data_IF_384830254862
#
_entry.id   IF_384830254862
#
_cell.length_a   1.000
_cell.length_b   1.000
_cell.length_c   1.000
_cell.angle_alpha   90.00
_cell.angle_beta   90.00
_cell.angle_gamma   90.00
#
_symmetry.space_group_name_H-M   'P 1'
#
loop_
_entity.id
_entity.type
_entity.pdbx_description
1 polymer ?
#
# COMPACT_ATOMS: atom_id res chain seq x y z
N UNK A 1 -44.21 14.60 29.61
CA UNK A 1 -44.38 13.42 28.93
C UNK A 1 -42.96 12.56 28.51
N UNK A 2 -42.57 11.29 28.08
CA UNK A 2 -41.56 11.08 27.25
C UNK A 2 -41.77 10.92 26.38
N UNK A 3 -41.39 11.28 24.64
CA UNK A 3 -42.24 10.65 24.02
C UNK A 3 -41.04 10.03 22.86
N UNK A 4 -41.58 8.64 23.03
CA UNK A 4 -40.91 7.43 22.22
C UNK A 4 -41.40 7.31 20.83
N UNK A 5 -40.15 6.70 19.80
CA UNK A 5 -40.97 6.68 18.75
C UNK A 5 -40.72 4.75 18.45
N UNK A 6 -41.16 4.04 18.64
CA UNK A 6 -41.15 2.68 18.48
C UNK A 6 -42.10 2.04 17.51
N UNK A 7 -41.83 0.90 16.89
CA UNK A 7 -42.28 0.13 16.27
C UNK A 7 -43.27 0.83 14.90
N UNK A 8 -42.88 1.85 14.55
CA UNK A 8 -43.55 2.94 13.66
C UNK A 8 -45.00 3.99 14.37
N UNK A 9 -44.69 4.12 15.22
CA UNK A 9 -45.87 4.65 16.20
C UNK A 9 -45.35 5.56 17.48
N UNK A 10 -45.62 6.79 17.41
CA UNK A 10 -45.20 7.68 19.03
C UNK A 10 -46.35 7.33 20.07
N UNK A 11 -45.13 6.68 21.27
CA UNK A 11 -45.78 6.09 22.24
C UNK A 11 -45.24 8.13 23.38
N UNK A 12 -46.77 7.81 24.04
CA UNK A 12 -45.94 8.93 25.38
C UNK A 12 -45.65 8.73 26.44
N UNK A 13 -45.38 8.21 27.62
CA UNK A 13 -45.51 8.07 29.16
C UNK A 13 -45.03 9.49 29.83
N UNK A 14 -46.37 9.58 31.02
CA UNK A 14 -46.27 10.03 31.72
C UNK A 14 -45.32 10.12 33.05
N UNK A 15 -44.27 11.13 33.68
CA UNK A 15 -43.20 11.11 34.36
C UNK A 15 -43.53 12.28 35.16
N UNK A 16 -43.06 12.36 36.38
CA UNK A 16 -43.34 13.56 37.53
C UNK A 16 -41.79 14.00 37.37
N UNK A 17 -41.49 15.17 37.57
CA UNK A 17 -40.06 15.17 38.04
C UNK A 17 -39.99 15.15 39.29
N UNK A 18 -38.86 14.75 39.74
CA UNK A 18 -38.52 14.22 41.18
C UNK A 18 -38.18 15.50 41.87
N UNK A 19 -37.21 15.82 41.35
CA UNK A 19 -36.15 17.06 41.48
C UNK A 19 -35.57 17.91 40.00
N UNK A 20 -35.11 18.93 40.24
CA UNK A 20 -33.84 19.48 39.00
C UNK A 20 -32.71 20.22 40.01
N UNK A 21 -31.68 20.13 38.72
CA UNK A 21 -30.38 20.33 39.32
C UNK A 21 -29.95 21.43 38.41
N UNK A 22 -28.87 21.91 38.59
CA UNK A 22 -27.56 22.42 37.37
C UNK A 22 -27.19 21.95 36.66
N UNK A 23 -27.20 21.48 35.51
CA UNK A 23 -25.95 20.92 34.74
C UNK A 23 -25.20 21.95 33.56
N UNK A 24 -23.80 22.19 34.12
CA UNK A 24 -22.78 23.27 33.82
C UNK A 24 -23.02 24.48 34.71
N UNK A 25 -23.61 24.53 35.61
CA UNK A 25 -24.30 25.64 36.36
C UNK A 25 -25.42 26.75 35.80
N UNK A 26 -25.92 26.20 34.34
CA UNK A 26 -26.47 27.06 33.31
C UNK A 26 -27.85 26.26 33.25
N UNK A 27 -27.71 25.02 32.69
CA UNK A 27 -28.88 24.32 32.36
C UNK A 27 -29.98 23.83 33.38
N UNK A 28 -30.97 23.24 32.93
CA UNK A 28 -32.00 22.42 33.76
C UNK A 28 -31.43 21.08 33.55
N UNK A 29 -31.43 20.22 34.35
CA UNK A 29 -31.27 18.77 34.69
C UNK A 29 -32.02 17.98 35.87
N UNK A 30 -33.27 17.67 34.58
CA UNK A 30 -34.48 16.91 35.56
C UNK A 30 -34.00 15.69 35.37
N UNK A 31 -34.23 15.21 36.96
CA UNK A 31 -34.48 13.59 37.57
C UNK A 31 -35.94 13.29 38.18
N UNK A 32 -35.68 12.17 37.19
CA UNK A 32 -37.10 11.12 37.56
C UNK A 32 -37.50 10.00 38.61
N UNK A 33 -37.89 9.91 39.74
CA UNK A 33 -38.22 8.77 40.33
C UNK A 33 -38.21 7.36 39.80
N UNK A 34 -38.04 7.32 38.34
CA UNK A 34 -38.32 5.77 37.68
C UNK A 34 -37.29 5.74 36.99
N UNK A 35 -37.05 4.07 36.63
CA UNK A 35 -35.98 4.28 35.53
C UNK A 35 -36.34 3.60 34.33
N UNK A 36 -36.44 4.73 33.50
CA UNK A 36 -37.23 3.90 32.02
C UNK A 36 -36.32 3.38 31.17
N UNK A 37 -35.87 1.98 31.32
CA UNK A 37 -34.95 1.24 30.02
C UNK A 37 -35.37 1.11 28.54
N UNK A 38 -36.54 1.40 28.75
CA UNK A 38 -37.70 1.37 27.42
C UNK A 38 -37.33 2.66 26.29
N UNK A 39 -36.59 3.80 26.87
CA UNK A 39 -36.44 5.04 26.22
C UNK A 39 -34.73 4.89 25.32
N UNK A 40 -35.11 5.49 24.19
CA UNK A 40 -34.05 5.89 23.33
C UNK A 40 -33.26 7.33 23.54
N UNK A 41 -31.59 6.91 23.74
CA UNK A 41 -30.67 8.23 24.10
C UNK A 41 -31.37 9.29 23.48
N UNK A 42 -31.84 10.68 24.06
CA UNK A 42 -32.19 11.83 23.00
C UNK A 42 -33.83 11.82 22.97
N UNK A 43 -34.14 10.99 23.07
CA UNK A 43 -35.94 10.91 23.34
C UNK A 43 -36.57 12.21 23.83
N UNK A 44 -37.42 12.92 23.75
CA UNK A 44 -37.86 14.53 24.06
C UNK A 44 -38.45 14.23 25.17
N UNK A 45 -38.69 14.97 26.07
CA UNK A 45 -39.59 15.13 27.51
C UNK A 45 -40.33 16.16 26.94
N UNK A 46 -41.75 16.62 26.95
CA UNK A 46 -42.34 17.50 26.18
C UNK A 46 -43.26 17.94 27.55
N UNK A 47 -43.55 19.18 28.08
CA UNK A 47 -44.55 19.63 29.12
C UNK A 47 -46.26 19.68 28.24
N UNK A 48 -46.52 20.15 29.48
CA UNK A 48 -48.23 20.50 28.94
C UNK A 48 -48.46 21.17 27.51
N UNK A 49 -48.13 21.91 27.65
CA UNK A 49 -47.81 23.36 26.42
C UNK A 49 -47.10 22.12 25.20
N UNK A 50 -46.83 21.57 25.20
CA UNK A 50 -46.02 20.57 24.04
C UNK A 50 -44.66 21.15 23.88
N UNK A 51 -43.91 21.81 24.81
CA UNK A 51 -42.81 22.33 24.46
C UNK A 51 -42.02 21.12 25.29
N UNK A 52 -40.60 21.46 23.82
CA UNK A 52 -39.49 20.21 25.04
C UNK A 52 -38.64 20.89 26.01
N UNK A 53 -38.78 19.95 27.16
CA UNK A 53 -37.96 20.75 28.38
C UNK A 53 -36.92 19.94 28.70
N UNK A 54 -36.50 18.85 27.99
CA UNK A 54 -35.39 18.05 28.24
C UNK A 54 -35.19 16.84 27.13
N UNK A 55 -33.81 16.49 26.82
CA UNK A 55 -33.71 15.03 26.66
C UNK A 55 -33.60 13.85 27.08
N UNK A 56 -33.47 12.80 27.12
CA UNK A 56 -33.44 11.68 27.35
C UNK A 56 -31.76 11.25 27.80
N UNK A 57 -31.63 10.55 28.70
CA UNK A 57 -30.05 10.88 29.75
C UNK A 57 -30.24 9.37 29.25
N UNK A 58 -29.05 8.46 28.62
CA UNK A 58 -29.47 6.86 29.14
C UNK A 58 -28.04 6.71 29.87
N UNK A 59 -28.14 5.98 31.15
CA UNK A 59 -27.49 5.47 31.60
C UNK A 59 -27.47 3.62 32.08
N UNK A 60 -26.21 3.01 32.28
CA UNK A 60 -25.97 1.92 32.49
C UNK A 60 -26.33 1.50 34.32
N UNK A 61 -26.25 2.44 34.36
CA UNK A 61 -26.00 2.38 36.39
C UNK A 61 -26.79 3.17 37.21
N UNK A 62 -27.78 3.99 36.62
CA UNK A 62 -28.47 4.42 37.85
C UNK A 62 -29.90 4.17 37.90
N UNK A 63 -30.46 4.13 38.83
CA UNK A 63 -32.10 3.81 39.26
C UNK A 63 -33.04 4.84 38.75
N UNK A 64 -32.54 5.59 38.01
CA UNK A 64 -32.97 7.20 38.06
C UNK A 64 -32.75 7.29 36.76
N UNK A 65 -34.18 8.06 36.15
CA UNK A 65 -34.43 8.71 34.78
C UNK A 65 -33.77 10.17 34.74
N UNK A 66 -32.64 10.27 33.99
CA UNK A 66 -32.40 11.62 33.43
C UNK A 66 -32.82 12.34 32.14
N UNK A 67 -33.29 13.66 32.32
CA UNK A 67 -32.98 14.43 31.39
C UNK A 67 -32.48 15.62 31.58
N UNK A 68 -31.65 16.55 30.43
CA UNK A 68 -30.87 17.43 30.42
C UNK A 68 -31.48 18.53 29.16
N UNK A 69 -31.54 19.82 29.52
CA UNK A 69 -32.10 20.83 29.11
C UNK A 69 -31.67 21.20 27.41
N UNK A 70 -32.40 20.74 26.98
CA UNK A 70 -32.37 20.73 25.15
C UNK A 70 -31.40 22.02 24.55
N UNK A 71 -31.54 23.37 25.34
CA UNK A 71 -30.76 24.43 25.05
C UNK A 71 -29.74 24.19 24.90
N UNK A 72 -29.01 23.07 26.14
CA UNK A 72 -27.38 22.93 25.95
C UNK A 72 -27.09 22.51 24.52
N UNK A 73 -27.78 21.57 23.99
CA UNK A 73 -27.17 20.74 22.43
C UNK A 73 -27.14 22.23 21.65
N UNK A 74 -27.65 23.28 21.63
CA UNK A 74 -27.40 24.60 20.61
C UNK A 74 -26.19 25.04 21.05
N UNK A 75 -25.42 24.95 22.25
CA UNK A 75 -23.88 25.09 22.66
C UNK A 75 -22.93 24.56 22.10
N UNK A 76 -23.22 22.89 21.34
CA UNK A 76 -21.95 22.47 21.34
C UNK A 76 -21.84 22.90 20.20
N UNK A 77 -20.60 23.10 19.87
CA UNK A 77 -19.90 23.67 18.64
C UNK A 77 -19.29 21.93 18.09
N UNK A 78 -19.24 21.56 17.30
CA UNK A 78 -17.90 20.67 16.34
C UNK A 78 -17.09 21.33 15.11
N UNK A 79 -16.30 20.57 15.31
CA UNK A 79 -15.53 20.70 14.18
C UNK A 79 -15.00 19.72 13.41
N UNK A 80 -14.20 20.03 12.35
CA UNK A 80 -14.14 18.89 11.04
C UNK A 80 -13.02 17.84 11.67
N UNK A 81 -12.92 18.17 12.90
CA UNK A 81 -11.60 16.79 13.47
C UNK A 81 -12.83 15.57 14.37
N UNK A 82 -14.10 16.42 15.02
CA UNK A 82 -14.94 16.01 15.79
C UNK A 82 -15.35 14.30 15.39
N UNK A 83 -15.03 14.03 13.97
CA UNK A 83 -15.93 12.81 13.03
C UNK A 83 -14.57 12.16 13.53
N UNK A 84 -13.53 12.11 13.90
CA UNK A 84 -12.56 11.29 14.48
C UNK A 84 -13.26 10.87 15.75
N UNK A 85 -14.16 11.58 16.71
CA UNK A 85 -14.38 11.07 18.10
C UNK A 85 -15.38 9.99 18.19
N UNK A 86 -14.85 9.10 18.76
CA UNK A 86 -15.59 7.45 19.00
C UNK A 86 -17.13 7.74 19.79
N UNK A 87 -17.64 8.26 20.19
CA UNK A 87 -18.92 9.06 20.71
C UNK A 87 -19.73 9.48 19.44
N UNK A 88 -19.20 10.41 18.57
CA UNK A 88 -20.06 11.02 17.84
C UNK A 88 -20.23 9.66 16.26
N UNK A 89 -19.18 8.94 16.39
CA UNK A 89 -18.95 7.54 15.34
C UNK A 89 -20.15 6.55 15.72
N UNK A 90 -20.86 6.34 17.17
CA UNK A 90 -22.10 5.84 17.54
C UNK A 90 -23.56 6.18 17.00
N UNK A 91 -23.16 7.66 16.16
CA UNK A 91 -24.79 8.66 16.36
C UNK A 91 -24.71 8.12 14.60
N UNK A 92 -26.04 8.04 14.47
CA UNK A 92 -26.28 8.51 12.67
C UNK A 92 -26.29 9.67 12.38
N UNK A 93 -25.96 10.63 12.91
CA UNK A 93 -26.21 12.08 12.66
C UNK A 93 -24.95 12.55 11.99
N UNK A 94 -24.79 13.06 10.78
CA UNK A 94 -24.15 13.79 9.75
C UNK A 94 -23.48 15.44 10.34
N UNK A 95 -22.70 15.49 10.70
CA UNK A 95 -22.17 17.30 11.14
C UNK A 95 -22.37 17.66 9.35
N UNK A 96 -22.79 18.81 9.70
CA UNK A 96 -22.71 20.28 8.17
C UNK A 96 -21.06 19.95 7.67
N UNK A 97 -20.63 20.12 6.49
CA UNK A 97 -19.58 20.15 5.55
C UNK A 97 -18.86 21.55 5.84
N UNK A 98 -17.72 21.89 6.31
CA UNK A 98 -17.56 23.33 6.81
C UNK A 98 -17.48 24.10 5.58
N UNK A 99 -17.33 25.60 5.89
CA UNK A 99 -17.69 26.35 4.47
C UNK A 99 -15.93 26.22 3.87
N UNK A 100 -15.41 26.19 4.19
CA UNK A 100 -13.95 26.09 3.92
C UNK A 100 -13.63 24.78 3.19
N UNK A 101 -13.02 24.52 1.77
CA UNK A 101 -13.81 23.50 1.10
C UNK A 101 -12.00 22.56 1.73
N UNK A 102 -11.20 23.26 2.08
CA UNK A 102 -9.77 22.05 2.13
C UNK A 102 -10.29 21.46 3.78
N UNK A 103 -11.14 22.26 4.65
CA UNK A 103 -10.92 21.32 5.88
C UNK A 103 -12.92 20.75 5.30
N UNK A 104 -13.02 20.82 5.03
CA UNK A 104 -14.47 19.91 4.21
C UNK A 104 -13.65 18.89 3.54
N UNK A 105 -12.63 18.99 3.23
CA UNK A 105 -11.69 17.63 2.14
C UNK A 105 -11.18 16.90 3.21
N UNK A 106 -10.64 17.74 4.40
CA UNK A 106 -10.12 16.82 5.51
C UNK A 106 -11.10 15.97 6.05
N UNK A 107 -12.20 16.49 6.28
CA UNK A 107 -13.27 16.35 7.00
C UNK A 107 -13.81 14.77 6.25
N UNK A 108 -13.62 14.93 5.11
CA UNK A 108 -13.83 13.76 4.30
C UNK A 108 -12.59 12.33 4.46
N UNK A 109 -11.01 13.02 4.27
CA UNK A 109 -10.58 12.20 4.27
C UNK A 109 -9.88 11.21 5.55
N UNK A 110 -10.43 11.90 6.72
CA UNK A 110 -11.13 11.18 8.03
C UNK A 110 -12.29 10.59 8.13
N UNK A 111 -13.25 10.47 7.74
CA UNK A 111 -14.24 9.51 7.72
C UNK A 111 -13.55 8.48 6.98
N UNK A 112 -12.83 8.48 6.05
CA UNK A 112 -12.95 7.31 5.04
C UNK A 112 -11.81 6.37 5.89
N UNK A 113 -10.83 6.29 6.37
CA UNK A 113 -10.32 5.85 7.33
C UNK A 113 -10.97 4.70 7.84
N UNK A 114 -12.64 4.66 8.75
CA UNK A 114 -13.24 4.32 9.40
C UNK A 114 -14.58 3.88 8.95
N UNK A 115 -14.17 3.14 7.39
CA UNK A 115 -15.13 2.14 6.91
C UNK A 115 -16.30 2.53 6.80
N UNK A 116 -17.09 3.58 7.57
CA UNK A 116 -18.41 4.01 7.65
C UNK A 116 -19.37 4.51 6.42
N UNK A 117 -18.97 3.50 5.57
CA UNK A 117 -19.39 3.56 3.80
C UNK A 117 -20.77 4.72 3.98
N UNK A 118 -21.74 4.63 4.47
CA UNK A 118 -23.02 5.46 4.26
C UNK A 118 -22.47 6.59 4.73
N UNK A 119 -21.94 7.28 5.91
CA UNK A 119 -21.87 8.65 6.29
C UNK A 119 -20.60 9.19 5.31
N UNK A 120 -19.89 8.35 5.09
CA UNK A 120 -18.36 8.74 4.26
C UNK A 120 -19.45 8.82 2.69
N UNK A 121 -20.15 8.51 1.95
CA UNK A 121 -20.73 8.75 0.21
C UNK A 121 -21.60 10.17 0.98
N UNK A 122 -22.63 10.14 1.80
CA UNK A 122 -23.09 11.21 2.37
C UNK A 122 -22.21 12.12 2.60
N UNK A 123 -21.13 12.38 2.81
CA UNK A 123 -20.05 13.65 2.96
C UNK A 123 -19.42 13.83 1.99
N UNK A 124 -19.45 12.75 1.03
CA UNK A 124 -18.77 13.18 -0.56
C UNK A 124 -19.74 13.88 -1.37
N UNK A 125 -20.92 13.44 -1.32
CA UNK A 125 -22.57 14.04 -2.00
C UNK A 125 -22.67 15.12 -1.76
N UNK A 126 -22.51 15.53 -0.09
CA UNK A 126 -22.86 17.37 0.69
C UNK A 126 -21.05 18.14 0.03
N UNK A 127 -20.27 17.36 0.20
CA UNK A 127 -18.80 18.30 -0.38
C UNK A 127 -19.52 18.79 -1.89
N UNK A 128 -19.54 18.23 -3.04
CA UNK A 128 -19.74 18.06 -4.58
C UNK A 128 -21.16 19.14 -4.69
N UNK A 129 -21.71 19.01 -3.74
CA UNK A 129 -23.34 19.83 -3.27
C UNK A 129 -23.10 21.34 -3.09
N UNK A 130 -21.74 21.69 -2.17
CA UNK A 130 -21.19 22.80 -1.82
C UNK A 130 -20.23 23.54 -2.32
N UNK A 131 -19.43 22.24 -2.87
CA UNK A 131 -18.58 23.41 -3.76
C UNK A 131 -18.34 21.91 -5.18
N UNK A 132 -19.42 22.66 -6.37
CA UNK A 132 -19.62 22.11 -7.38
C UNK A 132 -18.13 22.42 -8.52
N UNK A 133 -18.15 23.54 -8.36
CA UNK A 133 -16.78 24.17 -8.54
C UNK A 133 -15.24 22.91 -8.42
N UNK A 134 -15.15 22.29 -7.28
CA UNK A 134 -14.26 22.32 -7.14
C UNK A 134 -13.58 20.27 -7.49
N UNK A 135 -12.66 20.03 -8.27
CA UNK A 135 -12.22 18.25 -8.83
C UNK A 135 -12.23 17.72 -7.75
N UNK A 136 -12.00 17.67 -6.60
CA UNK A 136 -11.67 17.05 -5.68
C UNK A 136 -12.85 15.87 -5.08
N UNK A 137 -14.24 16.36 -4.82
CA UNK A 137 -15.42 15.92 -4.43
C UNK A 137 -15.87 14.48 -5.24
N UNK A 138 -15.23 15.01 -6.57
CA UNK A 138 -15.45 14.11 -8.05
C UNK A 138 -15.01 13.09 -7.99
N UNK A 139 -13.63 13.30 -8.08
CA UNK A 139 -12.48 12.83 -7.49
C UNK A 139 -12.45 11.44 -6.75
N UNK A 140 -12.93 11.99 -5.28
CA UNK A 140 -13.02 11.41 -4.00
C UNK A 140 -13.92 10.12 -4.29
N UNK A 141 -15.31 10.71 -5.06
CA UNK A 141 -16.49 9.71 -5.68
C UNK A 141 -15.80 8.66 -6.41
N UNK A 142 -15.32 9.35 -7.46
CA UNK A 142 -14.62 8.42 -8.53
C UNK A 142 -14.40 6.69 -8.26
N UNK A 143 -12.90 7.30 -7.31
CA UNK A 143 -11.77 6.61 -6.86
C UNK A 143 -12.69 5.55 -5.72
N UNK A 144 -13.49 5.86 -4.71
CA UNK A 144 -14.12 5.02 -3.90
C UNK A 144 -15.28 4.30 -5.39
N UNK A 145 -16.44 4.67 -6.09
CA UNK A 145 -16.89 4.05 -7.60
C UNK A 145 -16.13 3.12 -8.03
N UNK A 146 -14.76 3.49 -8.13
CA UNK A 146 -13.75 2.33 -9.11
C UNK A 146 -13.84 1.56 -8.46
N UNK A 147 -12.72 1.17 -6.40
CA UNK A 147 -12.79 0.88 -6.22
C UNK A 147 -13.60 -0.15 -5.75
N UNK A 148 -14.83 -0.18 -6.00
CA UNK A 148 -15.62 -0.76 -5.57
C UNK A 148 -16.76 -1.53 -7.12
N UNK A 149 -15.70 -1.08 -8.22
CA UNK A 149 -15.98 -1.87 -9.65
C UNK A 149 -17.38 -1.43 -10.14
N UNK A 150 -17.97 0.37 -9.55
CA UNK A 150 -18.68 0.79 -10.69
C UNK A 150 -17.70 1.89 -11.06
N UNK A 151 -17.03 1.00 -12.40
CA UNK A 151 -16.09 2.45 -13.26
C UNK A 151 -17.27 3.10 -14.24
N UNK A 152 -18.62 2.70 -14.37
CA UNK A 152 -19.50 3.35 -14.95
C UNK A 152 -19.86 5.08 -14.34
N UNK A 153 -20.23 4.24 -12.79
CA UNK A 153 -20.53 5.78 -12.10
C UNK A 153 -19.31 6.53 -11.77
N UNK A 154 -17.86 5.87 -11.47
CA UNK A 154 -16.52 6.74 -11.85
C UNK A 154 -16.74 7.92 -13.07
N UNK A 155 -16.86 6.86 -14.25
CA UNK A 155 -16.71 7.83 -15.24
C UNK A 155 -17.62 9.05 -15.46
N UNK A 156 -19.21 8.97 -14.78
CA UNK A 156 -19.89 9.64 -14.31
C UNK A 156 -19.63 10.86 -13.65
N UNK A 157 -19.45 10.68 -13.05
CA UNK A 157 -18.76 11.42 -11.98
C UNK A 157 -17.55 12.52 -12.48
N UNK A 158 -16.59 12.06 -13.11
CA UNK A 158 -15.46 12.43 -14.17
C UNK A 158 -15.99 13.67 -14.87
N UNK A 159 -16.59 12.73 -15.64
CA UNK A 159 -17.63 13.86 -16.85
C UNK A 159 -17.99 15.07 -16.13
N UNK A 160 -18.52 14.69 -14.76
CA UNK A 160 -19.57 15.79 -14.20
C UNK A 160 -18.46 16.92 -13.41
N UNK A 161 -17.16 16.50 -13.26
CA UNK A 161 -16.01 17.60 -12.51
C UNK A 161 -15.42 18.13 -13.72
N UNK A 162 -15.18 17.60 -15.21
CA UNK A 162 -14.93 18.21 -16.71
C UNK A 162 -16.15 19.36 -16.64
N UNK A 163 -17.05 19.25 -16.46
CA UNK A 163 -18.44 19.76 -16.66
C UNK A 163 -18.75 20.92 -16.01
N UNK A 164 -18.46 20.91 -14.49
CA UNK A 164 -18.49 21.98 -13.67
C UNK A 164 -17.25 22.37 -13.28
N UNK A 165 -16.25 22.05 -13.21
CA UNK A 165 -14.68 22.27 -12.19
C UNK A 165 -14.32 23.79 -12.88
N UNK A 166 -13.81 24.42 -12.24
CA UNK A 166 -13.12 25.92 -12.69
C UNK A 166 -11.73 25.37 -13.31
N UNK A 167 -11.22 24.64 -12.32
CA UNK A 167 -9.65 24.05 -12.80
C UNK A 167 -9.90 22.54 -14.04
N UNK A 168 -10.35 23.03 -14.85
CA UNK A 168 -10.62 21.90 -16.24
C UNK A 168 -8.97 21.18 -16.52
N UNK A 169 -7.88 21.32 -16.52
CA UNK A 169 -6.97 21.17 -16.40
C UNK A 169 -6.41 20.28 -15.24
N UNK A 170 -6.99 20.66 -14.10
CA UNK A 170 -7.06 19.57 -12.74
C UNK A 170 -7.90 18.68 -13.18
N UNK A 171 -9.08 18.75 -13.87
CA UNK A 171 -10.37 18.01 -13.91
C UNK A 171 -10.10 16.78 -14.95
N UNK A 172 -9.26 17.52 -16.25
CA UNK A 172 -8.49 16.08 -17.13
C UNK A 172 -7.39 15.46 -16.27
N UNK A 173 -6.68 15.95 -15.24
CA UNK A 173 -5.43 15.55 -15.11
C UNK A 173 -5.99 14.03 -13.86
N UNK A 174 -7.66 14.58 -13.15
CA UNK A 174 -7.56 13.79 -12.08
C UNK A 174 -8.68 12.64 -12.81
N UNK A 175 -9.41 12.63 -13.93
CA UNK A 175 -9.83 11.84 -14.78
C UNK A 175 -8.79 11.16 -15.56
N UNK A 176 -7.87 11.48 -16.02
CA UNK A 176 -6.81 10.55 -16.61
C UNK A 176 -6.31 9.46 -15.66
N UNK A 177 -6.05 9.64 -14.10
CA UNK A 177 -5.20 8.98 -13.10
C UNK A 177 -6.46 8.22 -12.77
N UNK A 178 -7.67 8.36 -12.73
CA UNK A 178 -9.08 7.43 -12.21
C UNK A 178 -8.86 6.12 -13.11
N UNK A 179 -9.08 6.54 -14.44
CA UNK A 179 -8.89 5.79 -15.71
C UNK A 179 -7.60 4.56 -15.07
N UNK A 180 -6.17 5.58 -15.21
CA UNK A 180 -4.94 4.65 -15.30
C UNK A 180 -5.09 3.41 -14.44
N UNK A 181 -5.67 4.22 -13.03
CA UNK A 181 -5.72 3.25 -11.83
C UNK A 181 -6.10 1.70 -11.94
N UNK A 182 -7.07 2.41 -12.59
CA UNK A 182 -8.27 0.70 -13.15
C UNK A 182 -7.56 0.30 -13.91
N UNK A 183 -6.87 0.50 -14.95
CA UNK A 183 -6.10 0.22 -16.19
C UNK A 183 -4.78 -0.34 -16.03
N UNK A 184 -4.44 -0.34 -14.93
CA UNK A 184 -3.18 -0.56 -14.59
C UNK A 184 -3.22 -2.10 -12.97
N UNK A 185 -4.12 -1.70 -12.62
CA UNK A 185 -4.50 -2.25 -11.27
C UNK A 185 -5.92 -3.48 -11.29
N UNK A 186 -6.93 -3.00 -12.09
CA UNK A 186 -7.63 -3.90 -11.95
C UNK A 186 -7.93 -4.76 -13.25
N UNK A 187 -7.98 -6.55 -12.44
CA UNK A 187 -8.61 -7.37 -13.84
C UNK A 187 -9.84 -7.51 -14.27
N UNK A 188 -10.37 -6.18 -14.32
CA UNK A 188 -11.83 -6.40 -14.81
C UNK A 188 -11.48 -5.97 -16.12
N UNK A 189 -12.25 -6.54 -16.96
CA UNK A 189 -12.45 -6.94 -18.55
C UNK A 189 -13.68 -6.29 -19.40
N UNK A 190 -14.23 -5.88 -18.49
CA UNK A 190 -16.20 -6.15 -18.58
C UNK A 190 -16.40 -3.98 -19.00
N UNK A 191 -15.65 -3.57 -18.01
CA UNK A 191 -15.25 -1.89 -18.68
C UNK A 191 -14.80 -1.50 -19.82
N UNK A 192 -15.21 -1.73 -20.90
CA UNK A 192 -14.29 -1.09 -22.44
C UNK A 192 -14.25 0.26 -22.57
N UNK A 193 -14.78 1.13 -21.59
CA UNK A 193 -15.07 2.73 -22.10
C UNK A 193 -13.74 3.43 -21.80
N UNK A 194 -12.88 2.80 -20.94
CA UNK A 194 -11.56 3.33 -20.50
C UNK A 194 -10.36 2.60 -20.66
N UNK A 195 -9.44 3.12 -21.71
CA UNK A 195 -8.66 2.32 -22.39
C UNK A 195 -6.70 3.90 -22.18
N UNK A 196 -6.37 3.06 -22.57
CA UNK A 196 -4.73 4.05 -22.31
C UNK A 196 -5.11 5.05 -23.35
N UNK A 197 -5.53 5.33 -24.72
CA UNK A 197 -5.53 5.71 -25.15
C UNK A 197 -6.22 6.99 -25.29
N UNK A 198 -7.25 6.93 -24.29
CA UNK A 198 -8.17 8.19 -23.57
C UNK A 198 -7.78 8.64 -22.65
N UNK A 199 -7.16 8.16 -22.07
CA UNK A 199 -6.39 8.54 -20.48
C UNK A 199 -5.14 9.28 -20.92
N UNK A 200 -4.38 9.07 -22.40
CA UNK A 200 -3.39 9.85 -22.83
C UNK A 200 -4.12 10.75 -23.32
N UNK A 201 -5.06 11.05 -24.55
CA UNK A 201 -5.70 12.53 -24.44
C UNK A 201 -6.29 13.18 -23.51
N UNK A 202 -6.97 12.81 -22.25
CA UNK A 202 -7.28 13.15 -20.94
C UNK A 202 -5.73 13.81 -20.41
N UNK A 203 -4.58 13.29 -20.59
CA UNK A 203 -3.32 13.85 -19.98
C UNK A 203 -2.62 14.88 -21.10
N UNK A 204 -3.23 14.72 -22.14
CA UNK A 204 -2.68 15.44 -23.35
C UNK A 204 -3.54 17.34 -23.15
N UNK A 205 -5.07 16.92 -23.13
CA UNK A 205 -5.79 18.57 -22.97
C UNK A 205 -5.84 19.10 -21.69
N UNK A 206 -4.98 18.48 -20.52
CA UNK A 206 -4.26 18.71 -19.59
C UNK A 206 -3.32 19.75 -19.38
N UNK A 207 -2.43 19.00 -19.96
CA UNK A 207 -1.20 19.72 -20.62
C UNK A 207 -1.49 21.04 -22.08
N UNK A 208 -2.36 21.31 -22.45
CA UNK A 208 -2.82 22.08 -23.23
C UNK A 208 -3.38 23.14 -22.80
N UNK A 209 -4.29 22.85 -21.92
CA UNK A 209 -4.98 23.82 -21.12
C UNK A 209 -3.82 24.42 -20.14
N UNK A 210 -3.09 24.12 -19.66
CA UNK A 210 -1.85 24.10 -18.57
C UNK A 210 -0.82 23.41 -18.35
N UNK A 211 0.33 24.33 -19.16
CA UNK A 211 1.02 23.41 -19.63
C UNK A 211 2.49 23.15 -18.51
N UNK A 212 1.57 22.67 -17.09
CA UNK A 212 2.93 21.97 -16.54
C UNK A 212 3.66 20.90 -16.46
N UNK A 213 4.69 20.71 -16.87
CA UNK A 213 5.52 19.29 -17.00
C UNK A 213 5.16 19.03 -15.76
N UNK A 214 4.73 18.28 -15.06
CA UNK A 214 4.12 17.23 -14.19
C UNK A 214 2.87 16.43 -14.99
N UNK A 215 2.23 17.32 -16.16
CA UNK A 215 1.26 16.84 -17.15
C UNK A 215 1.80 16.03 -17.92
N UNK A 216 2.89 16.45 -18.83
CA UNK A 216 3.68 16.29 -19.64
C UNK A 216 4.11 14.76 -19.25
N UNK A 217 4.92 14.87 -18.08
CA UNK A 217 5.31 13.62 -17.84
C UNK A 217 4.23 12.11 -17.06
N UNK A 218 3.16 12.59 -16.49
CA UNK A 218 1.82 11.49 -16.88
C UNK A 218 1.87 11.11 -18.13
N UNK A 219 2.23 12.03 -19.44
CA UNK A 219 1.47 11.74 -20.79
C UNK A 219 2.86 10.50 -21.11
N UNK A 220 3.54 11.09 -20.70
CA UNK A 220 5.05 9.87 -21.46
C UNK A 220 4.93 8.39 -20.46
N UNK A 221 4.12 8.76 -19.16
CA UNK A 221 3.88 7.50 -18.02
C UNK A 221 2.90 6.34 -18.64
N UNK A 222 1.96 6.67 -19.60
CA UNK A 222 1.00 6.56 -19.99
C UNK A 222 1.55 6.09 -20.96
N UNK A 223 2.55 6.43 -22.04
CA UNK A 223 3.05 6.25 -23.22
C UNK A 223 3.91 4.68 -22.93
N UNK A 224 4.54 4.74 -22.04
CA UNK A 224 5.41 3.37 -21.37
C UNK A 224 4.19 2.41 -21.05
N UNK A 225 3.70 2.64 -20.61
CA UNK A 225 2.25 1.70 -20.31
C UNK A 225 1.71 0.94 -21.57
N UNK A 226 1.35 1.97 -23.11
CA UNK A 226 0.91 1.36 -24.32
C UNK A 226 2.56 0.65 -24.43
N UNK A 227 3.45 0.82 -24.28
CA UNK A 227 4.38 -0.05 -24.74
C UNK A 227 5.32 0.93 -25.85
N UNK A 228 4.70 2.05 -26.42
CA UNK A 228 5.60 3.03 -27.12
C UNK A 228 6.32 4.26 -26.06
N UNK A 229 7.65 2.90 -25.97
CA UNK A 229 8.68 2.83 -25.54
C UNK A 229 9.43 4.64 -25.97
N UNK A 230 9.70 4.47 -27.10
CA UNK A 230 10.47 5.35 -27.88
C UNK A 230 9.69 7.17 -27.97
N UNK A 231 8.66 7.22 -27.92
CA UNK A 231 7.95 8.55 -27.94
C UNK A 231 7.97 8.84 -26.21
N UNK A 232 7.96 7.97 -25.17
CA UNK A 232 7.96 7.77 -23.85
C UNK A 232 9.52 8.51 -23.39
N UNK A 233 10.26 7.84 -23.62
CA UNK A 233 11.55 8.01 -23.98
C UNK A 233 11.64 9.87 -23.81
N UNK A 234 11.54 10.60 -25.48
CA UNK A 234 11.67 11.52 -25.82
C UNK A 234 10.93 12.51 -24.80
N UNK A 235 9.98 12.23 -24.24
CA UNK A 235 9.13 13.08 -23.34
C UNK A 235 10.49 13.09 -22.03
N UNK A 236 10.63 12.03 -21.22
CA UNK A 236 11.57 11.74 -20.34
C UNK A 236 12.82 12.63 -20.73
N UNK A 237 13.78 12.08 -21.82
CA UNK A 237 15.02 12.84 -22.36
C UNK A 237 14.47 14.80 -21.98
N UNK A 238 13.64 15.30 -22.63
CA UNK A 238 12.83 16.52 -22.93
C UNK A 238 12.63 17.26 -21.34
N UNK A 239 11.80 16.35 -20.37
CA UNK A 239 11.97 17.21 -18.98
C UNK A 239 13.14 16.82 -18.25
N UNK A 240 13.87 15.30 -18.38
CA UNK A 240 15.33 15.87 -17.92
C UNK A 240 16.46 16.82 -17.77
N UNK A 241 15.97 17.85 -19.10
CA UNK A 241 16.67 19.29 -19.05
C UNK A 241 16.05 20.25 -18.49
N UNK A 242 15.09 20.00 -18.15
CA UNK A 242 14.01 21.22 -17.21
C UNK A 242 14.28 21.14 -16.21
N UNK A 243 13.37 21.93 -15.51
CA UNK A 243 13.49 22.27 -13.93
C UNK A 243 12.78 21.08 -13.58
N UNK A 244 12.26 20.34 -14.04
CA UNK A 244 11.17 19.12 -13.64
C UNK A 244 12.23 18.11 -13.13
N UNK A 245 13.28 18.22 -13.86
CA UNK A 245 14.35 16.48 -13.87
C UNK A 245 15.09 16.33 -12.18
N UNK A 246 14.05 15.12 -12.06
CA UNK A 246 14.37 14.81 -10.93
C UNK A 246 14.69 12.90 -11.07
N UNK A 247 15.31 12.42 -9.59
CA UNK A 247 15.23 10.98 -9.68
C UNK A 247 14.14 10.07 -10.64
N UNK A 248 13.18 10.35 -10.67
CA UNK A 248 12.04 9.61 -11.44
C UNK A 248 11.95 9.53 -12.93
N UNK A 249 12.34 10.81 -13.12
CA UNK A 249 12.38 11.22 -14.74
C UNK A 249 13.70 10.54 -15.40
N UNK A 250 14.71 10.32 -14.63
CA UNK A 250 15.94 9.99 -15.46
C UNK A 250 15.67 8.17 -15.29
N UNK A 251 15.23 7.46 -14.03
CA UNK A 251 14.59 5.92 -13.69
C UNK A 251 14.11 5.86 -14.85
N UNK A 252 12.79 6.69 -15.21
CA UNK A 252 11.77 6.12 -16.05
C UNK A 252 12.59 6.25 -17.41
N UNK A 253 13.48 7.14 -17.91
CA UNK A 253 14.31 7.02 -19.60
C UNK A 253 15.18 5.92 -19.70
N UNK A 254 15.62 5.70 -18.04
CA UNK A 254 16.49 4.07 -18.43
C UNK A 254 15.52 2.84 -18.15
N UNK A 255 14.62 3.02 -18.11
CA UNK A 255 13.47 1.89 -18.20
C UNK A 255 13.13 1.48 -18.92
N UNK A 256 12.52 2.92 -20.05
CA UNK A 256 12.25 3.27 -21.68
C UNK A 256 13.55 2.98 -22.55
N UNK A 257 14.92 2.81 -22.55
CA UNK A 257 15.77 2.64 -22.93
C UNK A 257 15.86 1.32 -23.09
N UNK A 258 15.97 0.77 -22.07
CA UNK A 258 16.10 -0.75 -21.42
C UNK A 258 15.07 -1.48 -22.09
N UNK A 259 14.15 -1.25 -22.47
CA UNK A 259 12.88 -1.86 -23.46
C UNK A 259 13.06 -1.22 -24.60
N UNK A 260 13.92 -0.72 -25.07
CA UNK A 260 14.08 -0.50 -26.13
C UNK A 260 15.61 -1.80 -26.92
N UNK A 261 15.75 -2.19 -25.96
CA UNK A 261 17.41 -2.36 -26.00
C UNK A 261 18.45 -1.65 -26.24
N UNK A 262 18.92 -0.94 -25.17
CA UNK A 262 20.17 0.15 -25.39
C UNK A 262 21.40 -0.79 -24.57
N UNK A 263 22.10 -0.63 -24.40
CA UNK A 263 23.75 -1.35 -23.85
C UNK A 263 23.64 -1.05 -22.34
N UNK A 264 23.77 -1.54 -21.60
CA UNK A 264 24.45 -0.97 -20.03
C UNK A 264 24.81 0.35 -19.88
N UNK A 265 25.90 0.57 -21.05
CA UNK A 265 26.86 1.65 -20.97
C UNK A 265 25.98 2.71 -20.51
N UNK A 266 24.79 3.01 -21.75
CA UNK A 266 23.74 3.85 -21.76
C UNK A 266 22.42 3.89 -20.39
N UNK A 267 22.40 2.78 -20.02
CA UNK A 267 21.51 2.88 -18.78
C UNK A 267 22.04 3.55 -17.93
N UNK A 268 23.46 2.72 -17.44
CA UNK A 268 23.96 2.79 -16.25
C UNK A 268 24.32 4.91 -16.16
N UNK A 269 24.41 5.30 -17.44
CA UNK A 269 24.27 6.80 -17.06
C UNK A 269 23.01 7.35 -16.92
N UNK A 270 21.99 6.94 -17.10
CA UNK A 270 20.36 7.33 -16.66
C UNK A 270 20.76 7.19 -15.03
N UNK A 271 20.70 6.06 -14.89
CA UNK A 271 20.75 5.53 -13.63
C UNK A 271 21.35 6.25 -12.61
N UNK A 272 22.88 6.31 -13.21
CA UNK A 272 23.66 7.17 -11.96
C UNK A 272 23.29 8.88 -11.76
N UNK A 273 22.42 9.35 -12.81
CA UNK A 273 21.68 10.51 -13.02
C UNK A 273 20.34 10.43 -12.12
N UNK A 274 20.04 9.50 -11.66
CA UNK A 274 18.78 9.39 -10.89
C UNK A 274 19.30 9.35 -9.52
N UNK A 275 20.28 8.06 -9.36
CA UNK A 275 20.77 8.44 -7.71
C UNK A 275 21.23 9.49 -7.61
N UNK A 276 21.98 10.31 -8.18
CA UNK A 276 23.09 11.73 -7.95
C UNK A 276 22.06 12.66 -7.43
N UNK A 277 20.45 12.34 -7.76
CA UNK A 277 19.80 13.39 -7.68
C UNK A 277 18.74 13.00 -6.17
N UNK A 278 19.24 11.65 -5.25
CA UNK A 278 18.84 11.36 -4.14
C UNK A 278 19.40 12.17 -3.42
N UNK A 279 18.72 13.15 -2.25
CA UNK A 279 19.16 13.17 -0.86
C UNK A 279 19.94 12.38 0.25
N UNK A 280 21.04 12.34 0.52
CA UNK A 280 22.02 11.36 1.64
C UNK A 280 21.68 12.08 2.98
N UNK A 281 21.35 11.24 4.08
CA UNK A 281 21.36 9.83 3.73
C UNK A 281 20.03 9.15 3.09
N UNK A 282 20.14 8.01 2.33
CA UNK A 282 18.68 7.73 1.31
C UNK A 282 17.66 7.05 2.04
N UNK A 283 16.21 7.61 1.92
CA UNK A 283 14.78 7.21 2.31
C UNK A 283 14.51 6.15 1.25
N UNK A 284 13.41 5.96 1.74
CA UNK A 284 12.71 4.69 1.30
C UNK A 284 12.01 5.20 -0.63
N UNK A 285 12.20 6.18 -1.15
CA UNK A 285 11.91 7.13 -2.12
C UNK A 285 13.11 6.46 -2.74
N UNK A 286 14.44 6.85 -2.19
CA UNK A 286 15.41 6.36 -2.96
C UNK A 286 15.43 4.78 -3.44
N UNK A 287 14.85 3.98 -3.02
CA UNK A 287 15.29 2.90 -2.46
C UNK A 287 15.01 1.79 -4.48
N UNK A 288 13.98 2.47 -5.47
CA UNK A 288 14.09 1.46 -6.41
C UNK A 288 15.55 2.04 -7.14
N UNK A 289 15.59 3.37 -7.35
CA UNK A 289 16.99 3.72 -8.12
C UNK A 289 18.04 2.89 -7.65
N UNK A 290 18.25 3.14 -6.36
CA UNK A 290 20.13 2.29 -6.09
C UNK A 290 19.50 1.20 -6.30
N UNK A 291 18.31 0.57 -6.38
CA UNK A 291 18.52 -1.31 -6.44
C UNK A 291 18.75 -1.51 -8.20
N UNK A 292 17.73 -0.49 -8.85
CA UNK A 292 17.99 -0.70 -10.17
C UNK A 292 20.06 -0.22 -10.72
N UNK A 293 20.06 1.05 -10.21
CA UNK A 293 21.48 1.13 -10.46
C UNK A 293 22.64 -0.28 -9.61
N UNK A 294 22.22 -0.50 -8.63
CA UNK A 294 23.40 -1.88 -8.24
C UNK A 294 23.02 -3.16 -8.94
N UNK A 295 22.04 -3.51 -9.66
CA UNK A 295 21.53 -4.74 -10.66
C UNK A 295 22.17 -3.96 -11.63
N UNK A 296 22.16 -2.44 -12.20
CA UNK A 296 22.70 -2.36 -13.50
C UNK A 296 24.60 -3.10 -13.51
N UNK A 297 25.09 -2.55 -12.00
CA UNK A 297 26.33 -2.76 -12.16
C UNK A 297 27.00 -4.40 -12.07
N UNK A 298 25.74 -5.54 -10.90
CA UNK A 298 26.24 -6.13 -11.55
C UNK A 298 26.06 -7.38 -12.73
N UNK A 299 24.89 -6.28 -12.99
CA UNK A 299 24.94 -7.28 -15.01
C UNK A 299 26.54 -6.91 -15.81
N UNK A 300 26.84 -5.80 -15.32
CA UNK A 300 28.41 -5.15 -15.79
C UNK A 300 29.42 -5.39 -15.27
N UNK A 301 29.30 -6.66 -14.17
CA UNK A 301 30.26 -7.26 -13.57
C UNK A 301 30.95 -6.62 -12.91
N UNK A 302 30.81 -5.33 -12.42
CA UNK A 302 31.20 -4.34 -11.09
C UNK A 302 30.42 -4.63 -10.15
N UNK A 303 30.99 -5.92 -9.27
CA UNK A 303 30.87 -6.58 -8.01
C UNK A 303 30.65 -5.17 -7.28
N UNK A 304 31.94 -4.11 -6.85
CA UNK A 304 32.17 -3.90 -6.16
C UNK A 304 31.17 -2.30 -6.01
N UNK A 305 30.65 -1.79 -7.53
CA UNK A 305 29.63 -0.77 -7.01
C UNK A 305 28.27 -1.54 -7.34
N UNK A 306 27.93 -2.81 -7.72
CA UNK A 306 26.92 -3.25 -6.94
C UNK A 306 26.94 -3.48 -5.81
N UNK A 307 27.55 -4.19 -4.65
CA UNK A 307 27.93 -4.58 -3.54
C UNK A 307 27.60 -2.85 -2.46
N UNK A 308 28.36 -1.79 -2.66
CA UNK A 308 27.99 -0.53 -2.44
C UNK A 308 26.23 -0.31 -2.37
N UNK A 309 25.51 -0.18 -3.62
CA UNK A 309 24.35 -0.33 -3.44
C UNK A 309 23.78 -0.64 -3.15
N UNK A 310 23.70 -2.18 -3.23
CA UNK A 310 22.91 -3.30 -2.23
C UNK A 310 23.07 -3.03 -1.48
N UNK A 311 24.17 -2.37 0.05
CA UNK A 311 24.19 -2.46 1.05
C UNK A 311 23.32 -1.12 1.37
N UNK A 312 23.41 -0.21 0.44
CA UNK A 312 23.07 1.12 0.79
C UNK A 312 20.80 0.71 0.76
N UNK A 313 20.50 0.02 -0.44
CA UNK A 313 19.51 -0.70 -0.61
C UNK A 313 19.00 -1.10 0.76
N UNK A 314 19.89 -2.32 1.73
CA UNK A 314 19.44 -3.09 2.55
C UNK A 314 19.52 -2.16 3.55
N UNK A 315 20.32 -1.38 3.92
CA UNK A 315 19.91 0.01 4.94
C UNK A 315 18.48 1.00 4.82
N UNK A 316 18.07 1.09 3.44
CA UNK A 316 16.86 1.54 3.46
C UNK A 316 16.22 0.57 3.83
N UNK A 317 15.65 -0.43 3.23
CA UNK A 317 14.85 -1.45 3.98
C UNK A 317 15.02 -1.98 5.21
N UNK A 318 15.61 -1.37 6.13
CA UNK A 318 15.99 -2.01 7.20
C UNK A 318 15.77 -3.27 7.66
N UNK A 319 16.77 -3.79 6.53
CA UNK A 319 17.07 -5.25 6.37
C UNK A 319 15.41 -6.09 6.84
N UNK A 320 14.57 -5.47 5.83
CA UNK A 320 13.30 -6.33 5.77
C UNK A 320 13.47 -6.78 4.13
N UNK A 321 14.58 -6.47 3.33
CA UNK A 321 14.71 -7.59 1.74
C UNK A 321 13.83 -8.25 1.58
N UNK A 322 13.39 -8.75 0.39
CA UNK A 322 13.03 -10.32 -0.13
C UNK A 322 14.25 -10.51 0.18
N UNK A 323 13.80 -12.12 -0.24
CA UNK A 323 14.73 -13.34 -0.37
C UNK A 323 15.64 -13.44 -1.51
N UNK A 324 14.89 -12.72 -2.94
CA UNK A 324 15.36 -12.56 -4.12
C UNK A 324 16.57 -11.38 -3.91
N UNK A 325 16.21 -10.50 -2.95
CA UNK A 325 17.49 -9.54 -3.17
C UNK A 325 18.54 -10.20 -2.46
N UNK A 326 18.19 -11.13 -1.19
CA UNK A 326 19.45 -11.22 -0.47
C UNK A 326 20.33 -12.63 -1.12
N UNK A 327 19.14 -13.09 -1.88
CA UNK A 327 19.84 -14.31 -3.02
C UNK A 327 21.09 -13.11 -4.14
N UNK A 328 19.94 -12.45 -4.42
CA UNK A 328 20.97 -11.19 -5.83
C UNK A 328 22.73 -10.65 -4.96
N UNK A 329 22.14 -10.46 -3.76
CA UNK A 329 23.51 -9.60 -3.19
C UNK A 329 25.03 -10.90 -2.95
N UNK A 330 23.84 -12.23 -2.29
CA UNK A 330 24.68 -12.90 -2.08
C UNK A 330 25.77 -13.37 -3.45
N UNK A 331 25.46 -13.85 -4.49
CA UNK A 331 25.79 -14.27 -6.15
C UNK A 331 27.09 -13.05 -6.15
N UNK A 332 26.86 -12.03 -5.92
CA UNK A 332 27.62 -10.65 -5.84
C UNK A 332 28.64 -11.14 -4.83
N UNK A 333 28.69 -10.88 -3.78
CA UNK A 333 29.73 -11.00 -2.30
C UNK A 333 30.52 -13.04 -2.64
N UNK A 334 29.62 -13.83 -3.57
CA UNK A 334 30.46 -14.89 -3.88
C UNK A 334 31.53 -14.42 -4.90
N UNK A 335 31.37 -13.55 -5.86
CA UNK A 335 31.97 -13.25 -6.83
C UNK A 335 33.07 -12.41 -6.40
N UNK A 336 33.00 -11.67 -5.85
CA UNK A 336 34.01 -10.97 -4.43
C UNK A 336 34.99 -11.52 -4.06
N UNK A 337 34.30 -13.25 -3.41
CA UNK A 337 34.72 -13.81 -2.57
C UNK A 337 34.63 -13.61 -1.49
N UNK A 338 33.98 -13.24 -0.90
CA UNK A 338 33.42 -12.33 0.30
C UNK A 338 32.50 -13.82 1.13
N UNK A 339 32.93 -14.59 1.05
CA UNK A 339 32.46 -15.97 1.50
C UNK A 339 31.78 -15.99 2.58
N UNK A 340 31.84 -14.96 3.79
CA UNK A 340 31.47 -15.11 5.28
C UNK A 340 30.17 -13.87 5.06
N UNK A 341 30.23 -13.26 4.49
CA UNK A 341 28.93 -12.40 4.40
C UNK A 341 28.34 -12.82 3.32
N UNK A 342 28.57 -13.80 2.23
CA UNK A 342 27.43 -15.02 1.29
C UNK A 342 26.74 -15.34 2.23
N UNK A 343 27.68 -16.24 2.95
CA UNK A 343 26.62 -17.33 4.20
C UNK A 343 25.46 -16.67 4.55
N UNK A 344 26.05 -15.77 5.18
CA UNK A 344 25.16 -14.71 5.91
C UNK A 344 23.99 -14.54 5.29
N UNK A 345 24.13 -13.74 4.15
CA UNK A 345 22.81 -13.29 2.70
C UNK A 345 22.42 -14.48 2.28
N UNK A 346 22.79 -15.79 1.66
CA UNK A 346 22.10 -16.82 1.61
C UNK A 346 21.35 -17.56 2.86
N UNK A 347 21.98 -17.74 4.00
CA UNK A 347 21.25 -17.93 5.23
C UNK A 347 19.81 -17.38 5.52
N UNK A 348 19.69 -15.54 5.35
CA UNK A 348 18.94 -15.18 5.49
C UNK A 348 18.03 -15.12 4.66
N UNK A 349 18.30 -15.19 3.44
CA UNK A 349 16.89 -15.82 2.12
C UNK A 349 16.20 -17.01 2.62
N UNK A 350 17.30 -17.67 2.83
CA UNK A 350 16.49 -19.49 3.20
C UNK A 350 15.18 -19.42 4.62
N UNK A 351 15.84 -17.84 5.09
CA UNK A 351 14.81 -17.62 6.58
C UNK A 351 13.76 -16.54 6.09
N UNK A 352 14.03 -16.00 5.21
CA UNK A 352 12.80 -14.78 5.05
C UNK A 352 11.96 -15.63 3.72
N UNK A 353 12.04 -16.40 3.02
CA UNK A 353 11.52 -16.93 1.81
C UNK A 353 10.27 -17.95 2.33
N UNK A 354 9.47 -17.56 0.71
CA UNK A 354 8.16 -18.93 0.89
C UNK A 354 8.59 -20.29 1.00
N UNK A 355 7.66 -20.96 1.99
CA UNK A 355 7.98 -21.99 2.36
C UNK A 355 8.98 -23.16 0.97
N UNK A 356 8.05 -23.19 0.31
CA UNK A 356 8.39 -24.19 -1.14
C UNK A 356 9.87 -23.91 -1.30
N UNK A 357 10.54 -22.50 -1.55
CA UNK A 357 12.04 -22.11 -2.61
C UNK A 357 12.84 -22.65 -0.82
N UNK A 358 12.62 -22.70 -0.01
CA UNK A 358 13.70 -23.16 1.25
C UNK A 358 14.76 -23.93 0.92
N UNK A 359 14.33 -25.26 0.23
CA UNK A 359 15.30 -26.18 0.01
C UNK A 359 16.20 -25.53 -1.25
N UNK A 360 15.73 -24.93 -2.04
CA UNK A 360 16.78 -24.33 -3.06
C UNK A 360 17.98 -23.25 -2.07
N UNK A 361 17.61 -22.84 -1.55
CA UNK A 361 18.74 -21.80 -0.59
C UNK A 361 19.60 -22.58 0.50
N UNK A 362 19.06 -23.53 0.62
CA UNK A 362 19.75 -24.47 1.53
C UNK A 362 20.40 -25.25 0.86
N UNK A 363 20.06 -25.86 -0.29
CA UNK A 363 21.05 -26.37 -1.23
C UNK A 363 21.87 -25.17 -1.60
N UNK A 364 22.32 -23.95 -2.24
CA UNK A 364 23.03 -23.09 -2.41
C UNK A 364 24.19 -23.00 -1.24
N UNK A 365 23.69 -22.52 -0.11
CA UNK A 365 24.01 -22.54 1.17
C UNK A 365 25.40 -23.92 1.42
N UNK A 366 24.63 -24.44 1.27
CA UNK A 366 25.25 -26.32 1.65
C UNK A 366 26.80 -26.11 0.17
N UNK A 367 26.00 -25.93 -0.71
CA UNK A 367 27.14 -25.93 -1.85
C UNK A 367 28.37 -24.72 -1.72
N UNK A 368 27.84 -23.89 -1.31
CA UNK A 368 28.98 -22.76 -0.58
C UNK A 368 30.09 -23.24 0.57
N UNK A 369 28.88 -24.07 1.07
CA UNK A 369 29.76 -24.56 2.72
C UNK A 369 30.93 -25.36 2.08
N UNK A 370 30.64 -26.31 1.47
CA UNK A 370 31.25 -27.38 1.01
C UNK A 370 32.32 -26.78 -0.27
N UNK A 371 32.21 -25.99 -1.04
CA UNK A 371 33.66 -24.88 -1.37
C UNK A 371 34.43 -24.18 -1.03
N UNK A 372 33.41 -23.69 0.41
CA UNK A 372 35.04 -23.37 1.34
C UNK A 372 35.55 -24.23 2.72
N UNK A 373 35.01 -25.45 2.25
CA UNK A 373 35.91 -26.17 3.27
C UNK A 373 34.93 -26.84 4.62
N UNK A 374 34.15 -26.20 4.97
CA UNK A 374 32.89 -26.15 5.86
C UNK A 374 32.02 -27.24 6.23
N UNK A 375 33.01 -28.64 6.14
CA UNK A 375 32.26 -29.67 5.28
C UNK A 375 30.79 -30.26 6.19
N UNK A 376 31.36 -30.27 8.33
CA UNK A 376 30.18 -30.64 8.78
C UNK A 376 29.25 -29.61 8.78
N UNK A 377 29.31 -28.48 8.59
CA UNK A 377 27.99 -27.08 8.51
C UNK A 377 27.34 -27.81 6.93
N UNK A 378 28.01 -27.48 5.65
CA UNK A 378 27.73 -28.11 4.51
C UNK A 378 26.96 -29.74 4.48
N UNK A 379 26.97 -30.93 5.59
CA UNK A 379 26.53 -31.91 5.80
C UNK A 379 25.27 -31.69 6.55
N UNK A 380 24.78 -31.00 7.60
CA UNK A 380 23.78 -30.31 8.14
C UNK A 380 23.09 -29.94 7.72
N UNK A 381 23.40 -28.38 6.39
CA UNK A 381 22.91 -27.95 5.67
C UNK A 381 21.61 -28.27 5.05
N UNK A 382 22.80 -29.64 4.23
CA UNK A 382 21.97 -30.83 3.24
C UNK A 382 21.27 -31.42 4.05
N UNK A 383 21.63 -31.75 4.95
CA UNK A 383 20.56 -32.72 5.86
C UNK A 383 19.11 -31.91 6.29
N UNK A 384 19.09 -30.27 6.16
CA UNK A 384 18.00 -29.79 6.39
C UNK A 384 17.41 -29.14 5.33
N UNK A 385 18.04 -29.35 4.13
CA UNK A 385 16.84 -29.53 2.80
C UNK A 385 16.93 -30.49 2.27
N UNK A 386 17.32 -31.98 3.17
CA UNK A 386 16.66 -32.58 2.80
C UNK A 386 15.56 -33.46 3.81
N UNK A 387 15.69 -32.77 4.65
CA UNK A 387 13.89 -33.07 5.53
C UNK A 387 12.54 -32.42 4.95
N UNK A 388 13.27 -31.24 3.96
CA UNK A 388 12.25 -30.79 3.21
C UNK A 388 11.88 -31.11 2.13
N UNK A 389 13.01 -31.41 1.01
CA UNK A 389 13.04 -32.14 0.11
C UNK A 389 13.63 -33.51 -0.47
N UNK A 390 13.13 -34.82 0.46
CA UNK A 390 14.09 -36.12 0.46
C UNK A 390 14.79 -36.46 -0.60
N UNK A 391 13.97 -36.01 -1.81
CA UNK A 391 14.74 -36.43 -3.61
C UNK A 391 15.26 -35.71 -4.15
N UNK A 392 15.94 -34.06 -3.25
CA UNK A 392 17.09 -32.92 -3.79
C UNK A 392 18.14 -33.70 -3.99
N UNK A 393 18.57 -33.53 -5.45
CA UNK A 393 19.32 -34.07 -5.94
C UNK A 393 21.03 -33.16 -5.73
N UNK A 394 20.61 -32.28 -5.51
CA UNK A 394 21.62 -31.10 -5.43
C UNK A 394 22.41 -31.17 -3.90
N UNK A 395 21.20 -31.17 -2.92
CA UNK A 395 21.57 -31.99 -1.15
C UNK A 395 21.98 -32.93 -1.02
N UNK A 396 21.79 -33.68 -1.77
CA UNK A 396 22.58 -35.38 -1.72
C UNK A 396 23.80 -35.02 -2.35
N UNK A 397 24.06 -34.50 -3.33
CA UNK A 397 25.45 -34.62 -4.40
C UNK A 397 26.26 -33.84 -3.02
N UNK A 398 25.70 -32.42 -2.79
CA UNK A 398 26.46 -32.00 -1.85
C UNK A 398 26.94 -32.58 -0.32
N UNK A 399 26.09 -33.08 0.32
CA UNK A 399 26.15 -34.15 1.18
C UNK A 399 27.28 -35.33 1.12
N UNK A 400 26.84 -35.83 -0.13
CA UNK A 400 28.03 -36.79 -0.48
C UNK A 400 29.34 -36.34 -0.80
N UNK A 401 29.59 -35.32 -1.64
CA UNK A 401 31.16 -34.90 -1.33
C UNK A 401 31.52 -34.35 0.02
N UNK A 402 30.60 -33.80 1.00
CA UNK A 402 31.74 -33.51 2.34
C UNK A 402 31.67 -34.22 2.97
N UNK A 403 31.16 -35.48 3.21
CA UNK A 403 31.21 -37.00 3.66
C UNK A 403 32.20 -37.51 3.51
N UNK A 404 32.60 -37.31 1.61
CA UNK A 404 33.66 -37.82 1.08
C UNK A 404 35.28 -36.96 1.64
N UNK A 405 35.21 -35.68 2.29
CA UNK A 405 35.72 -34.68 2.73
C UNK A 405 35.78 -35.15 3.90
N UNK A 406 35.38 -35.67 4.65
CA UNK A 406 35.14 -36.19 6.26
C UNK A 406 35.43 -37.37 6.18
N UNK A 407 36.07 -38.22 5.31
CA UNK A 407 36.33 -39.44 5.21
C UNK A 407 35.36 -40.55 5.75
N UNK A 408 33.95 -40.42 5.67
CA UNK A 408 33.08 -40.80 5.85
C UNK A 408 32.59 -41.52 4.60
N UNK A 409 33.46 -42.70 4.23
CA UNK A 409 33.12 -43.11 2.74
C UNK A 409 31.93 -43.90 2.75
N UNK A 410 31.45 -44.65 3.61
CA UNK A 410 29.95 -45.49 3.20
C UNK A 410 28.58 -44.78 3.57
N UNK A 411 28.95 -43.75 4.24
CA UNK A 411 27.14 -42.91 3.87
C UNK A 411 27.95 -41.92 2.96
N UNK A 412 28.82 -41.37 2.19
CA UNK A 412 28.80 -40.57 1.01
C UNK A 412 28.42 -41.26 -0.41
N UNK A 413 28.92 -42.44 -0.35
CA UNK A 413 28.39 -43.95 -1.39
C UNK A 413 27.23 -43.63 -1.14
N UNK A 414 26.32 -44.15 -0.19
CA UNK A 414 25.11 -44.13 -0.12
C UNK A 414 24.17 -42.76 -0.54
N UNK A 415 24.42 -41.31 -0.92
CA UNK A 415 24.21 -40.20 -0.94
C UNK A 415 24.42 -40.64 -2.58
N UNK A 416 25.69 -40.49 -3.03
CA UNK A 416 26.01 -40.56 -3.95
C UNK A 416 24.97 -42.11 -5.41
N UNK A 417 24.87 -42.88 -4.50
CA UNK A 417 24.18 -44.14 -4.99
C UNK A 417 22.84 -43.40 -5.08
N UNK A 418 21.98 -42.32 -4.10
CA UNK A 418 20.67 -42.03 -4.15
C UNK A 418 20.58 -40.84 -5.61
N UNK A 419 21.60 -40.17 -5.67
CA UNK A 419 21.33 -39.26 -6.38
C UNK A 419 21.22 -40.39 -7.87
N UNK A 420 22.41 -40.95 -8.38
CA UNK A 420 22.29 -41.87 -9.43
C UNK A 420 20.92 -42.65 -9.66
N UNK A 421 20.57 -43.30 -8.64
CA UNK A 421 18.75 -43.43 -8.97
C UNK A 421 17.95 -42.79 -8.81
N UNK A 422 17.91 -41.55 -8.44
CA UNK A 422 17.29 -40.15 -8.80
C UNK A 422 17.05 -39.59 -10.59
N UNK A 423 18.36 -40.52 -11.19
CA UNK A 423 18.94 -39.88 -12.71
C UNK A 423 19.72 -39.05 -12.94
N UNK A 424 20.08 -38.28 -12.07
CA UNK A 424 21.17 -37.32 -11.87
C UNK A 424 22.45 -38.28 -12.43
N UNK A 425 23.16 -37.43 -13.54
CA UNK A 425 24.95 -38.10 -14.08
C UNK A 425 25.26 -37.66 -13.47
N UNK A 426 25.34 -36.50 -12.97
CA UNK A 426 26.89 -36.39 -11.82
C UNK A 426 27.22 -36.97 -11.18
N UNK A 427 26.35 -38.32 -10.73
CA UNK A 427 26.78 -39.18 -9.86
C UNK A 427 27.64 -40.24 -10.13
N UNK A 428 27.67 -40.14 -11.70
CA UNK A 428 28.74 -41.48 -11.99
C UNK A 428 30.01 -40.73 -12.03
N UNK A 429 30.40 -40.23 -11.75
CA UNK A 429 31.28 -39.61 -12.09
C UNK A 429 32.32 -39.36 -10.54
N UNK A 430 31.78 -39.36 -9.65
CA UNK A 430 32.04 -38.73 -8.12
C UNK A 430 31.79 -40.52 -7.65
N UNK A 431 30.91 -41.18 -8.07
CA UNK A 431 31.19 -43.01 -7.18
C UNK A 431 32.52 -43.51 -8.31
N UNK A 432 32.58 -42.78 -9.46
CA UNK A 432 33.70 -43.90 -10.10
C UNK A 432 35.22 -43.38 -9.31
N UNK A 433 34.95 -42.10 -8.94
CA UNK A 433 36.32 -41.58 -8.39
C UNK A 433 36.52 -41.93 -6.70
N UNK A 434 35.30 -42.16 -6.30
CA UNK A 434 35.72 -42.26 -4.65
C UNK A 434 35.23 -44.00 -4.14
N UNK A 435 35.12 -44.73 -5.56
CA UNK A 435 34.97 -46.27 -5.08
C UNK A 435 36.14 -46.97 -4.92
#
# INVERSE_FOLDING_TARGET
WLVNFADKKVKTDEYSVERSEKFMDKYAYYIFAYNDKSGVAGSPFVNANGQVIGLLQQSETNIETHAVDPRFATTLAFNSLDVTRPDYNKTAIRMQVPDDSKQALLMIMLTSERQDSAKYVGYIADYIAKFPQQVDGYTTSALRKSSNGDFAGADADMKQALKHATNKAEAHAEYWRVMYQKLIYSNDSLYKEWTLDKALGEAEEAYKIDPQLAYRHSAAQILFSKREYDKAYEIFDQLSKTSFANSEVFYEAAQCKAQLGAKNEELIVLLDSAVARCTKPYTSVAAPYVLARGQMYDAMKDYRRALADYNDYDTIMYGRANADFYFTRYKCEVNMRQYQVALNDIAHAAYVCEPQMRPIYLAEMASLQLRVNMLDNAVKTADLCLQLDADNTDALLIKGLALVGLKKKPEAMECLQRVKTLGDQRADEYIKKYK
#
